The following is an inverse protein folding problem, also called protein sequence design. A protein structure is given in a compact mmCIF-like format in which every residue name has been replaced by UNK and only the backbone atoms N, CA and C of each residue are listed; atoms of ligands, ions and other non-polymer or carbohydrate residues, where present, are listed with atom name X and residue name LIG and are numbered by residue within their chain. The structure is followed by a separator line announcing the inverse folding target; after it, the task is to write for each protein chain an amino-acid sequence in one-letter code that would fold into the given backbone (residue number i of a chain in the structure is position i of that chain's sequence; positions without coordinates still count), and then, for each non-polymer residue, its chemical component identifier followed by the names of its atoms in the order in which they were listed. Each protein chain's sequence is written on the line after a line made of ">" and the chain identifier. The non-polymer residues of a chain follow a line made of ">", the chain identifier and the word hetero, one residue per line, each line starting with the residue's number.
data_IF_508353483049
#
_entry.id   IF_508353483049
#
_cell.length_a   1.000
_cell.length_b   1.000
_cell.length_c   1.000
_cell.angle_alpha   90.00
_cell.angle_beta   90.00
_cell.angle_gamma   90.00
#
_symmetry.space_group_name_H-M   'P 1'
#
loop_
_entity.id
_entity.type
_entity.pdbx_description
1 polymer ?
#
# COMPACT_ATOMS: atom_id res chain seq x y z
N UNK A 1 -15.08 -13.86 0.26
CA UNK A 1 -13.51 -14.02 0.39
C UNK A 1 -13.08 -14.89 -0.49
N UNK A 2 -12.17 -14.86 -1.22
CA UNK A 2 -11.62 -15.69 -2.26
C UNK A 2 -11.58 -17.17 -1.80
N UNK A 3 -11.44 -17.58 -0.83
CA UNK A 3 -11.11 -18.85 -0.24
C UNK A 3 -12.21 -19.64 0.00
N UNK A 4 -13.35 -18.92 -0.30
CA UNK A 4 -14.93 -19.76 0.27
C UNK A 4 -15.35 -19.78 -1.41
N UNK A 5 -14.88 -19.01 -2.34
CA UNK A 5 -15.17 -19.70 -4.12
C UNK A 5 -14.18 -20.13 -4.48
N UNK A 6 -13.34 -20.20 -4.80
CA UNK A 6 -11.63 -20.66 -5.22
C UNK A 6 -11.73 -22.19 -4.14
N UNK A 7 -11.66 -22.65 -2.80
CA UNK A 7 -11.41 -23.74 -1.79
C UNK A 7 -9.99 -23.16 -1.67
N UNK A 8 -9.35 -22.56 -1.89
CA UNK A 8 -7.97 -22.39 -1.78
C UNK A 8 -7.36 -20.75 -1.73
N UNK A 9 -6.17 -20.76 -0.88
CA UNK A 9 -5.64 -19.54 -0.81
C UNK A 9 -3.83 -19.72 -1.62
N UNK A 10 -3.78 -21.22 -1.87
CA UNK A 10 -2.23 -20.95 -2.59
C UNK A 10 -2.04 -20.45 -4.34
N UNK A 11 -1.38 -20.00 -4.06
CA UNK A 11 -0.86 -18.78 -5.23
C UNK A 11 -0.46 -19.48 -6.58
N UNK A 12 -0.29 -20.94 -6.19
CA UNK A 12 0.15 -21.56 -6.79
C UNK A 12 -0.92 -22.53 -7.76
N UNK A 13 -2.17 -22.73 -7.12
CA UNK A 13 -3.52 -22.89 -7.43
C UNK A 13 -4.43 -22.36 -7.98
N UNK A 14 -4.48 -20.67 -8.07
CA UNK A 14 -5.03 -19.46 -8.21
C UNK A 14 -4.51 -19.30 -9.55
N UNK A 15 -5.33 -18.91 -10.42
CA UNK A 15 -4.81 -18.07 -11.70
C UNK A 15 -6.13 -17.64 -12.87
N UNK A 16 -5.63 -16.35 -13.43
CA UNK A 16 -7.27 -16.12 -14.15
C UNK A 16 -8.36 -15.88 -13.69
N UNK A 17 -8.12 -15.44 -12.53
CA UNK A 17 -10.20 -14.35 -11.96
C UNK A 17 -10.14 -13.15 -12.26
N UNK A 18 -9.37 -12.18 -12.97
CA UNK A 18 -9.48 -11.76 -13.55
C UNK A 18 -10.98 -11.26 -14.51
N UNK A 19 -10.46 -12.58 -15.44
CA UNK A 19 -12.12 -12.19 -16.29
C UNK A 19 -13.73 -13.18 -15.74
N UNK A 20 -13.54 -14.11 -14.52
CA UNK A 20 -14.29 -13.81 -13.40
C UNK A 20 -14.95 -13.24 -12.62
N UNK A 21 -14.26 -12.20 -12.20
CA UNK A 21 -14.19 -11.14 -11.03
C UNK A 21 -13.64 -9.76 -11.42
N UNK A 22 -13.65 -8.91 -12.54
CA UNK A 22 -13.15 -7.67 -12.67
C UNK A 22 -12.67 -6.88 -11.49
N UNK A 23 -14.16 -6.50 -11.25
CA UNK A 23 -14.12 -5.27 -9.95
C UNK A 23 -13.15 -5.80 -9.09
N UNK A 24 -13.67 -7.31 -8.24
CA UNK A 24 -12.46 -7.86 -7.39
C UNK A 24 -10.76 -7.74 -7.81
N UNK A 25 -10.33 -7.48 -9.33
CA UNK A 25 -9.31 -7.48 -9.76
C UNK A 25 -8.82 -6.43 -9.86
N UNK A 26 -9.67 -5.45 -9.81
CA UNK A 26 -9.53 -3.97 -9.78
C UNK A 26 -9.13 -3.30 -8.66
N UNK A 27 -9.94 -3.55 -7.24
CA UNK A 27 -9.68 -3.54 -6.51
C UNK A 27 -8.50 -3.98 -5.33
N UNK A 28 -8.42 -5.27 -5.56
CA UNK A 28 -7.13 -5.62 -5.31
C UNK A 28 -6.00 -4.96 -5.93
N UNK A 29 -6.11 -4.59 -7.28
CA UNK A 29 -4.77 -4.40 -7.92
C UNK A 29 -4.02 -3.08 -7.45
N UNK A 30 -5.63 -2.01 -7.21
CA UNK A 30 -5.08 -0.52 -7.01
C UNK A 30 -5.03 -0.51 -4.92
N UNK A 31 -5.48 -1.93 -4.18
CA UNK A 31 -4.90 -1.84 -2.87
C UNK A 31 -3.20 -2.20 -3.05
N UNK A 32 -3.72 -3.56 -4.13
CA UNK A 32 -1.96 -3.32 -3.75
C UNK A 32 -1.10 -2.71 -4.64
N UNK A 33 -0.76 -2.02 -5.53
CA UNK A 33 -0.61 -0.41 -5.51
C UNK A 33 -0.23 0.44 -4.78
N UNK A 34 -1.23 0.72 -3.71
CA UNK A 34 -1.09 1.07 -2.55
C UNK A 34 -0.22 0.59 -1.39
N UNK A 35 -0.31 -0.44 -1.55
CA UNK A 35 0.55 -1.03 -0.69
C UNK A 35 2.30 -0.96 -0.94
N UNK A 36 2.50 -0.47 -2.30
CA UNK A 36 3.68 -0.75 -2.67
C UNK A 36 4.25 0.43 -3.24
N UNK A 37 3.43 1.79 -2.65
CA UNK A 37 3.98 2.86 -2.54
C UNK A 37 3.70 3.83 -4.00
N UNK A 38 2.63 3.62 -4.83
CA UNK A 38 2.67 3.75 -5.83
C UNK A 38 1.86 5.45 -5.80
N UNK A 39 2.59 6.60 -6.76
CA UNK A 39 2.70 8.06 -6.54
C UNK A 39 1.21 8.32 -6.35
N UNK A 40 1.10 8.82 -5.59
CA UNK A 40 -0.41 9.65 -5.43
C UNK A 40 -1.54 8.21 -4.53
N UNK A 41 -0.74 7.41 -3.64
CA UNK A 41 -1.34 6.62 -2.90
C UNK A 41 -0.78 7.17 -1.69
N UNK A 42 -1.63 6.79 -0.29
CA UNK A 42 -1.08 7.17 0.99
C UNK A 42 0.09 6.69 1.23
N UNK A 43 0.65 5.19 1.16
CA UNK A 43 1.76 5.22 1.69
C UNK A 43 3.18 5.77 0.67
N UNK A 44 2.97 5.95 -0.08
CA UNK A 44 3.93 7.19 -0.99
C UNK A 44 4.51 8.09 -0.06
N UNK A 45 3.64 9.01 -0.13
CA UNK A 45 3.84 10.30 0.84
C UNK A 45 4.46 9.82 2.35
N UNK A 46 4.56 8.80 2.54
CA UNK A 46 4.61 8.35 3.78
C UNK A 46 6.41 7.86 3.55
N UNK A 47 6.68 6.83 2.94
CA UNK A 47 8.10 6.38 2.61
C UNK A 47 9.01 7.65 1.83
N UNK A 48 7.98 8.91 1.07
CA UNK A 48 9.03 9.74 0.83
C UNK A 48 9.45 10.75 1.68
N UNK A 49 8.35 10.62 2.93
CA UNK A 49 9.26 11.55 4.23
C UNK A 49 9.96 10.63 5.00
N UNK A 50 9.92 9.88 4.93
CA UNK A 50 10.95 8.72 6.03
C UNK A 50 12.49 9.16 5.31
N UNK A 51 12.10 8.64 3.83
CA UNK A 51 13.52 8.90 2.82
C UNK A 51 14.10 10.51 3.14
N UNK A 52 13.47 11.50 3.19
CA UNK A 52 13.87 13.00 3.19
C UNK A 52 14.18 13.22 4.01
N UNK A 53 13.38 12.53 5.37
CA UNK A 53 14.00 12.46 6.91
C UNK A 53 15.12 12.19 7.47
N UNK A 54 15.44 10.96 6.41
CA UNK A 54 16.52 9.98 6.46
C UNK A 54 18.21 10.71 6.09
N UNK A 55 17.91 11.59 4.96
CA UNK A 55 18.96 12.61 4.42
C UNK A 55 19.32 14.12 4.77
N UNK A 56 17.94 14.70 5.88
CA UNK A 56 18.17 15.75 6.08
C UNK A 56 19.31 16.31 7.02
N UNK A 57 19.55 15.54 7.56
CA UNK A 57 21.04 15.90 8.36
C UNK A 57 22.34 15.55 7.75
N UNK A 58 22.43 15.38 6.39
CA UNK A 58 23.83 14.76 6.06
C UNK A 58 24.61 15.64 5.51
N UNK A 59 26.18 15.92 6.12
CA UNK A 59 26.07 16.93 5.88
C UNK A 59 27.70 16.76 4.87
N UNK A 60 27.51 15.57 3.83
CA UNK A 60 28.31 15.13 3.02
C UNK A 60 29.56 14.11 3.17
N UNK A 61 30.20 14.87 4.59
CA UNK A 61 31.62 13.98 4.65
C UNK A 61 31.46 12.31 5.17
N UNK A 62 30.59 11.97 5.57
CA UNK A 62 30.60 10.41 5.59
C UNK A 62 29.03 9.82 5.85
N UNK A 63 28.76 8.77 5.00
CA UNK A 63 27.50 8.43 5.26
C UNK A 63 27.71 7.71 7.24
N UNK A 64 26.55 8.47 7.42
CA UNK A 64 26.12 8.08 8.66
C UNK A 64 25.03 6.31 9.09
N UNK A 65 25.26 6.02 9.65
CA UNK A 65 24.09 4.63 10.33
C UNK A 65 22.81 4.82 9.95
N UNK A 66 22.07 5.91 10.00
CA UNK A 66 21.07 6.82 9.65
C UNK A 66 20.79 6.34 7.80
N UNK A 67 21.49 6.64 6.64
CA UNK A 67 21.68 6.94 5.44
C UNK A 67 22.24 5.72 5.31
N UNK A 68 22.57 5.00 5.99
CA UNK A 68 23.02 3.53 5.60
C UNK A 68 21.68 2.84 5.88
N UNK A 69 20.78 2.70 6.68
CA UNK A 69 19.79 2.05 6.93
C UNK A 69 18.29 2.70 5.97
N UNK A 70 18.76 4.17 5.57
CA UNK A 70 17.64 4.79 4.79
C UNK A 70 17.65 3.51 3.34
N UNK A 71 19.00 4.02 2.57
CA UNK A 71 19.80 2.80 1.62
C UNK A 71 19.03 1.38 1.92
N UNK A 72 19.35 0.62 2.71
CA UNK A 72 18.27 -0.67 3.24
C UNK A 72 16.67 -0.43 2.71
N UNK A 73 16.65 0.40 3.54
CA UNK A 73 14.83 0.34 3.17
C UNK A 73 14.56 0.51 2.38
N UNK A 74 14.86 1.27 1.66
CA UNK A 74 14.66 1.73 -0.15
C UNK A 74 14.71 0.29 -0.79
N UNK A 75 15.72 -0.92 -0.07
CA UNK A 75 15.94 -1.82 -0.66
C UNK A 75 14.59 -2.75 -0.53
N UNK A 76 14.07 -2.43 0.42
CA UNK A 76 12.42 -3.11 1.24
C UNK A 76 11.68 -2.66 0.62
N UNK A 77 11.41 -1.85 -0.02
CA UNK A 77 10.49 -1.26 -1.01
C UNK A 77 10.27 -1.79 -2.05
N UNK A 78 11.59 -2.10 -3.02
CA UNK A 78 11.85 -3.12 -4.11
C UNK A 78 10.98 -3.97 -4.04
N UNK A 79 11.85 -5.04 -3.11
CA UNK A 79 11.24 -6.06 -3.05
C UNK A 79 9.54 -6.62 -2.44
N UNK A 80 9.14 -5.47 -1.96
CA UNK A 80 7.62 -5.62 -1.70
C UNK A 80 6.86 -5.20 -2.76
N UNK A 81 7.63 -4.33 -3.89
CA UNK A 81 6.98 -4.38 -5.16
C UNK A 81 7.28 -5.55 -5.80
N UNK A 82 8.04 -5.94 -6.06
CA UNK A 82 8.12 -7.37 -6.88
C UNK A 82 7.42 -8.51 -6.54
N UNK A 83 7.23 -8.82 -5.42
CA UNK A 83 6.77 -9.26 -4.28
C UNK A 83 5.06 -9.85 -4.90
N UNK A 84 4.84 -8.35 -4.40
CA UNK A 84 3.04 -7.89 -4.68
C UNK A 84 2.79 -8.15 -6.24
N UNK A 85 3.71 -7.58 -7.16
CA UNK A 85 3.12 -7.64 -8.30
C UNK A 85 3.20 -9.13 -8.85
N UNK A 86 4.05 -10.21 -8.42
CA UNK A 86 4.33 -11.62 -8.89
C UNK A 86 2.96 -12.03 -7.91
N UNK A 87 2.44 -11.73 -6.92
CA UNK A 87 1.63 -12.61 -6.67
C UNK A 87 0.01 -11.70 -6.94
N UNK A 88 0.36 -10.65 -7.71
CA UNK A 88 -1.36 -10.13 -8.48
C UNK A 88 -1.64 -11.06 -9.87
N UNK A 89 -0.01 -11.07 -10.18
CA UNK A 89 0.10 -11.46 -11.78
C UNK A 89 -0.30 -12.80 -11.75
N UNK A 90 -0.30 -13.68 -10.62
CA UNK A 90 0.40 -15.17 -10.35
C UNK A 90 -1.61 -15.72 -10.13
N UNK A 91 -2.31 -14.73 -8.83
CA UNK A 91 -4.06 -14.67 -8.76
C UNK A 91 -4.55 -14.14 -10.15
N UNK A 92 -4.44 -13.31 -10.55
CA UNK A 92 -5.22 -12.16 -11.59
C UNK A 92 -5.45 -12.77 -12.63
N UNK A 93 -3.86 -12.74 -13.32
CA UNK A 93 -3.61 -12.65 -14.65
C UNK A 93 -3.07 -14.29 -14.89
N UNK A 94 -3.05 -15.13 -15.97
CA UNK A 94 -2.48 -16.32 -16.74
C UNK A 94 -3.54 -17.22 -17.04
N UNK A 95 -3.03 -18.32 -17.43
CA UNK A 95 -4.65 -19.03 -17.68
C UNK A 95 -5.48 -19.60 -16.87
N UNK A 96 -6.47 -20.00 -16.55
CA UNK A 96 -7.53 -20.40 -15.59
C UNK A 96 -7.31 -21.65 -15.06
N UNK A 97 -6.55 -21.78 -13.97
CA UNK A 97 -6.81 -23.03 -13.32
C UNK A 97 -7.33 -24.22 -13.01
N UNK A 98 -7.61 -25.49 -12.70
CA UNK A 98 -9.06 -26.24 -12.29
C UNK A 98 -10.00 -25.95 -11.34
N UNK A 99 -9.38 -25.07 -10.59
CA UNK A 99 -10.23 -25.16 -9.77
C UNK A 99 -11.12 -22.88 -9.93
N UNK A 100 -10.71 -22.27 -10.48
CA UNK A 100 -10.63 -21.69 -11.08
C UNK A 100 -12.12 -21.66 -12.28
N UNK A 101 -12.79 -22.50 -11.89
CA UNK A 101 -13.71 -22.67 -13.13
C UNK A 101 -15.01 -21.53 -12.97
N UNK A 102 -14.95 -20.80 -14.44
CA UNK A 102 -15.69 -19.37 -14.31
C UNK A 102 -16.95 -19.47 -13.34
N UNK A 103 -17.87 -20.55 -13.58
CA UNK A 103 -19.18 -20.82 -12.80
C UNK A 103 -19.24 -20.33 -10.96
N UNK A 104 -17.81 -20.91 -10.60
CA UNK A 104 -17.98 -20.39 -8.79
C UNK A 104 -17.73 -19.07 -8.56
N UNK A 105 -16.32 -18.59 -9.47
CA UNK A 105 -15.79 -17.62 -9.20
C UNK A 105 -16.65 -16.29 -9.26
N UNK A 106 -17.74 -16.00 -9.63
CA UNK A 106 -18.57 -14.89 -9.67
C UNK A 106 -18.53 -13.50 -8.80
N UNK A 107 -18.34 -12.48 -9.30
CA UNK A 107 -17.85 -11.10 -8.83
C UNK A 107 -19.05 -10.99 -7.04
N UNK A 108 -18.02 -10.63 -6.26
CA UNK A 108 -18.85 -10.01 -5.40
C UNK A 108 -19.88 -9.18 -5.58
N UNK A 109 -20.93 -9.50 -4.64
CA UNK A 109 -22.32 -8.79 -4.28
C UNK A 109 -21.66 -7.46 -3.60
N UNK A 110 -22.45 -6.14 -3.91
CA UNK A 110 -21.57 -5.07 -3.80
C UNK A 110 -21.98 -4.79 -2.88
N UNK A 111 -22.46 -5.38 -1.72
CA UNK A 111 -22.29 -5.03 -0.07
C UNK A 111 -20.71 -5.48 0.51
N UNK A 112 -20.17 -6.35 -0.77
CA UNK A 112 -18.80 -7.02 -0.06
C UNK A 112 -18.09 -6.10 -0.62
N UNK A 113 -18.00 -5.32 -1.38
CA UNK A 113 -17.40 -4.09 -1.83
C UNK A 113 -17.27 -3.05 -2.07
N UNK A 114 -18.05 -2.67 -1.03
CA UNK A 114 -18.09 -1.47 -0.47
C UNK A 114 -17.03 -1.12 0.32
N UNK A 115 -16.63 -1.71 1.10
CA UNK A 115 -15.81 -2.00 2.12
C UNK A 115 -14.43 -1.72 1.83
N UNK A 116 -14.04 -2.55 0.89
CA UNK A 116 -12.56 -2.23 -0.04
C UNK A 116 -13.03 -1.14 -0.48
N UNK A 117 -13.91 -0.41 -1.49
CA UNK A 117 -14.40 0.81 -2.45
C UNK A 117 -13.83 1.90 -1.24
N UNK A 118 -14.62 1.85 0.06
CA UNK A 118 -14.08 2.67 1.41
C UNK A 118 -12.43 3.00 1.87
N UNK A 119 -11.85 2.16 1.83
CA UNK A 119 -10.58 2.11 2.10
C UNK A 119 -10.03 2.55 0.40
N UNK A 120 -10.26 2.03 -0.68
CA UNK A 120 -9.43 2.80 -2.08
C UNK A 120 -9.29 4.45 -1.58
N UNK A 121 -10.96 4.69 -1.83
CA UNK A 121 -10.85 5.83 -1.54
C UNK A 121 -10.59 6.85 -0.66
N UNK A 122 -10.30 6.06 0.61
CA UNK A 122 -9.48 6.93 1.06
C UNK A 122 -8.07 7.01 1.40
N UNK A 123 -8.02 5.64 0.61
CA UNK A 123 -5.89 5.46 0.25
C UNK A 123 -5.47 6.85 -0.96
N UNK A 124 -6.38 6.94 -1.79
CA UNK A 124 -6.42 8.30 -2.44
C UNK A 124 -6.31 9.56 -2.19
N UNK A 125 -7.81 10.21 -1.03
CA UNK A 125 -7.63 11.43 -0.25
C UNK A 125 -6.74 11.72 0.09
N UNK A 126 -5.88 10.49 1.38
CA UNK A 126 -4.39 10.48 2.28
C UNK A 126 -3.38 10.80 1.08
N UNK A 127 -3.27 10.39 -0.13
CA UNK A 127 -2.51 9.69 -0.89
C UNK A 127 -2.13 11.25 -1.84
N UNK A 128 -3.30 12.02 -2.32
CA UNK A 128 -3.08 13.14 -3.03
C UNK A 128 -3.16 14.42 -2.08
N UNK A 129 -3.73 14.46 -0.64
CA UNK A 129 -3.72 15.42 0.07
C UNK A 129 -2.83 14.53 1.32
N UNK A 130 -1.54 14.52 1.40
CA UNK A 130 -0.71 14.26 2.99
C UNK A 130 -0.57 15.61 3.37
N UNK A 131 -0.88 16.62 3.36
CA UNK A 131 -1.25 18.40 3.92
C UNK A 131 -1.95 17.62 5.36
N UNK A 132 -3.31 17.68 4.86
CA UNK A 132 -4.65 17.42 6.03
C UNK A 132 -3.86 16.63 7.04
N UNK A 133 -2.92 15.86 6.86
CA UNK A 133 -2.59 15.00 8.23
C UNK A 133 -1.32 15.63 8.98
N UNK A 134 -0.33 15.71 7.78
CA UNK A 134 0.74 16.34 8.45
C UNK A 134 0.57 17.84 9.48
N UNK A 135 -0.69 18.72 8.79
CA UNK A 135 -1.19 19.81 10.23
C UNK A 135 -1.93 19.01 11.16
N UNK A 136 -2.52 18.22 10.97
CA UNK A 136 -2.90 17.32 13.06
C UNK A 136 -1.88 17.29 14.00
N UNK A 137 -1.10 16.65 13.32
CA UNK A 137 0.76 16.07 13.86
C UNK A 137 1.77 17.16 14.19
N UNK A 138 1.50 18.60 13.42
CA UNK A 138 2.36 20.20 13.70
C UNK A 138 1.61 20.78 14.92
N UNK A 139 -0.19 20.39 14.68
CA UNK A 139 -0.63 21.16 15.95
C UNK A 139 -0.03 20.80 17.86
N UNK A 140 -0.38 19.56 17.68
CA UNK A 140 0.19 19.64 19.15
C UNK A 140 1.98 19.40 19.94
N UNK A 141 2.62 19.43 18.27
CA UNK A 141 3.95 20.16 18.47
C UNK A 141 4.04 22.07 18.69
N UNK A 142 3.32 22.50 18.21
CA UNK A 142 3.23 23.97 18.82
C UNK A 142 2.77 24.17 20.04
N UNK A 143 1.72 23.06 20.66
CA UNK A 143 1.45 23.42 22.30
C UNK A 143 2.34 23.08 23.09
N UNK A 144 3.43 21.89 22.83
CA UNK A 144 4.20 21.77 23.55
C UNK A 144 5.74 22.85 23.99
N UNK A 145 5.58 24.15 23.24
CA UNK A 145 6.88 24.36 22.74
C UNK A 145 6.65 25.68 23.28
N UNK A 146 5.34 25.80 23.64
CA UNK A 146 4.81 27.07 24.39
C UNK A 146 4.53 26.85 26.07
N UNK A 147 4.49 25.57 26.09
CA UNK A 147 4.47 25.39 27.35
C UNK A 147 5.77 25.46 28.28
N UNK A 148 6.94 25.00 27.09
CA UNK A 148 8.00 25.26 27.53
C UNK A 148 8.68 26.45 27.76
N UNK A 149 8.80 27.13 26.65
CA UNK A 149 8.92 28.70 26.65
C UNK A 149 8.18 29.65 27.93
N UNK A 150 7.41 29.26 28.54
CA UNK A 150 6.22 29.61 29.80
C UNK A 150 6.93 29.32 30.47
N UNK A 151 7.40 28.14 30.98
CA UNK A 151 8.61 28.28 32.36
C UNK A 151 9.49 28.07 32.63
N UNK A 152 10.34 28.84 31.23
CA UNK A 152 11.56 29.48 31.35
C UNK A 152 11.46 30.86 31.49
#
# INVERSE_FOLDING_TARGET
>A
TIRRKTGTVELAELGGLAKAAPRLAFLFGLAGMASIGLPGLANFSGEVLVFLSGFNNYDGECLGYVQTATILALWGVVISAVYMLRAYRQTFQGPPVSHTSSESVRDFGPFCQIPAGILAISLLIVGLYPNSLLQFLDEPEAASSETEQASK
#
